data_IF_236528513365
#
_entry.id   IF_236528513365
#
_cell.length_a   1.000
_cell.length_b   1.000
_cell.length_c   1.000
_cell.angle_alpha   90.00
_cell.angle_beta   90.00
_cell.angle_gamma   90.00
#
_symmetry.space_group_name_H-M   'P 1'
#
loop_
_entity.id
_entity.type
_entity.pdbx_description
1 polymer ?
#
# COMPACT_ATOMS: atom_id res chain seq x y z
N UNK A 1 -13.34 -27.80 9.85
CA UNK A 1 -12.15 -27.53 10.29
C UNK A 1 -11.02 -27.20 9.23
N UNK A 2 -11.03 -28.61 8.25
CA UNK A 2 -9.71 -28.20 7.63
C UNK A 2 -9.41 -26.82 6.85
N UNK A 3 -10.45 -26.87 6.17
CA UNK A 3 -11.23 -25.28 5.01
C UNK A 3 -10.12 -24.35 6.07
N UNK A 4 -10.53 -24.25 7.60
CA UNK A 4 -10.12 -23.19 8.12
C UNK A 4 -8.76 -22.73 8.26
N UNK A 5 -7.95 -23.92 8.35
CA UNK A 5 -6.54 -24.45 8.62
C UNK A 5 -5.93 -23.97 7.29
N UNK A 6 -6.22 -24.15 6.10
CA UNK A 6 -5.45 -23.80 4.68
C UNK A 6 -5.87 -21.95 4.27
N UNK A 7 -7.44 -21.52 5.13
CA UNK A 7 -6.97 -20.36 4.83
C UNK A 7 -6.30 -19.75 5.63
N UNK A 8 -5.57 -19.98 6.91
CA UNK A 8 -4.99 -19.83 7.57
C UNK A 8 -3.24 -19.36 7.49
N UNK A 9 -3.04 -20.84 6.94
CA UNK A 9 -2.22 -21.62 5.92
C UNK A 9 -1.53 -19.66 4.83
N UNK A 10 -2.69 -19.46 3.76
CA UNK A 10 -2.91 -18.70 3.13
C UNK A 10 -2.47 -17.38 3.06
N UNK A 11 -3.64 -17.14 4.14
CA UNK A 11 -3.02 -15.95 4.96
C UNK A 11 -1.57 -16.11 5.47
N UNK A 12 -0.72 -16.68 6.61
CA UNK A 12 0.34 -16.68 6.43
C UNK A 12 1.27 -16.51 4.92
N UNK A 13 0.98 -17.41 4.30
CA UNK A 13 1.65 -17.11 3.26
C UNK A 13 2.18 -15.53 2.34
N UNK A 14 0.86 -15.34 2.30
CA UNK A 14 0.81 -13.97 2.15
C UNK A 14 1.12 -12.30 2.66
N UNK A 15 1.03 -12.64 4.01
CA UNK A 15 1.59 -11.74 5.30
C UNK A 15 3.22 -12.21 4.91
N UNK A 16 3.80 -13.39 4.80
CA UNK A 16 5.29 -13.40 4.57
C UNK A 16 5.67 -13.03 2.72
N UNK A 17 4.97 -12.93 1.84
CA UNK A 17 5.35 -12.47 0.75
C UNK A 17 4.88 -10.80 0.95
N UNK A 18 4.75 -10.17 1.58
CA UNK A 18 4.58 -9.01 1.90
C UNK A 18 5.98 -8.47 2.72
N UNK A 19 6.33 -9.33 3.86
CA UNK A 19 7.54 -9.04 4.51
C UNK A 19 8.75 -8.71 3.90
N UNK A 20 8.68 -9.40 2.70
CA UNK A 20 9.92 -10.07 1.79
C UNK A 20 9.71 -8.78 0.97
N UNK A 21 8.79 -8.32 -0.01
CA UNK A 21 9.12 -6.97 -0.12
C UNK A 21 8.83 -5.96 0.40
N UNK A 22 8.98 -5.52 1.49
CA UNK A 22 9.11 -4.43 2.18
C UNK A 22 10.98 -4.80 2.84
N UNK A 23 11.16 -6.19 2.69
CA UNK A 23 12.53 -6.58 2.82
C UNK A 23 13.46 -5.67 1.69
N UNK A 24 13.47 -6.76 0.81
CA UNK A 24 13.90 -5.87 -0.43
C UNK A 24 13.61 -4.28 -0.72
N UNK A 25 12.78 -3.80 -0.48
CA UNK A 25 12.41 -2.44 -0.79
C UNK A 25 13.39 -1.45 0.63
N UNK A 26 13.44 -2.06 1.96
CA UNK A 26 14.65 -1.60 2.57
C UNK A 26 15.59 -1.87 2.04
N UNK A 27 16.23 -3.31 1.36
CA UNK A 27 17.37 -2.89 1.07
C UNK A 27 17.69 -1.66 0.21
N UNK A 28 16.97 -1.50 -0.69
CA UNK A 28 17.24 -1.27 -2.06
C UNK A 28 17.46 0.57 -2.12
N UNK A 29 16.64 0.65 -0.99
CA UNK A 29 16.70 1.89 -0.28
C UNK A 29 17.68 2.83 0.95
N UNK A 30 17.86 1.62 1.03
CA UNK A 30 19.24 1.63 2.37
C UNK A 30 20.38 1.41 2.02
N UNK A 31 20.55 0.45 1.24
CA UNK A 31 21.79 -0.34 1.50
C UNK A 31 22.45 -0.83 0.04
N UNK A 32 21.48 -1.05 -1.19
CA UNK A 32 22.01 -1.16 -2.23
C UNK A 32 22.33 0.07 -2.92
N UNK A 33 22.54 0.98 -2.72
CA UNK A 33 23.02 2.78 -2.63
C UNK A 33 24.09 3.18 -2.39
N UNK A 34 24.67 2.35 -1.44
CA UNK A 34 25.80 2.62 -0.91
C UNK A 34 26.90 1.39 -1.25
N UNK A 35 26.01 0.18 -1.91
CA UNK A 35 27.07 -0.72 -2.88
C UNK A 35 27.51 -0.48 -3.90
N UNK A 36 26.46 0.70 -4.64
CA UNK A 36 26.54 1.22 -6.43
C UNK A 36 27.93 2.26 -6.76
N UNK A 37 28.79 2.09 -5.83
CA UNK A 37 30.32 2.63 -6.17
C UNK A 37 31.20 2.69 -6.92
N UNK A 38 30.71 1.85 -8.00
CA UNK A 38 31.14 1.63 -8.95
C UNK A 38 30.32 2.74 -10.32
N UNK A 39 30.49 4.12 -10.19
CA UNK A 39 30.22 4.73 -11.58
C UNK A 39 29.21 4.54 -12.21
N UNK A 40 28.18 5.32 -11.95
CA UNK A 40 27.35 6.58 -12.33
C UNK A 40 26.40 6.50 -11.78
N UNK A 41 25.93 7.74 -11.08
CA UNK A 41 24.88 8.65 -10.67
C UNK A 41 24.04 9.23 -11.46
N UNK A 42 22.88 8.58 -11.31
CA UNK A 42 21.91 9.31 -12.32
C UNK A 42 20.30 8.89 -11.47
N UNK A 43 20.33 7.97 -11.00
CA UNK A 43 18.81 7.23 -10.35
C UNK A 43 18.24 7.89 -9.57
N UNK A 44 19.31 8.85 -8.41
CA UNK A 44 18.69 9.02 -7.45
C UNK A 44 17.62 10.26 -7.29
N UNK A 45 17.44 10.90 -8.70
CA UNK A 45 16.78 12.38 -9.10
C UNK A 45 15.35 12.49 -8.97
N UNK A 46 14.70 11.01 -8.80
CA UNK A 46 13.56 11.17 -9.28
C UNK A 46 12.46 10.32 -9.03
N UNK A 47 13.03 9.61 -7.46
CA UNK A 47 11.56 9.26 -6.40
C UNK A 47 10.88 10.31 -6.69
N UNK A 48 10.07 10.36 -7.20
CA UNK A 48 8.54 11.20 -7.26
C UNK A 48 8.17 10.79 -5.80
N UNK A 49 8.18 11.68 -4.67
CA UNK A 49 7.90 11.21 -3.23
C UNK A 49 6.23 11.19 -3.36
N UNK A 50 5.71 11.95 -4.33
CA UNK A 50 4.07 11.43 -4.48
C UNK A 50 3.70 9.92 -5.56
N UNK A 51 4.37 9.68 -6.19
CA UNK A 51 4.05 8.23 -6.17
C UNK A 51 4.11 7.18 -5.50
N UNK A 52 4.71 7.29 -4.57
CA UNK A 52 5.28 6.69 -3.34
C UNK A 52 4.57 6.34 -2.47
N UNK A 53 3.97 7.67 -1.99
CA UNK A 53 2.55 7.75 -0.84
C UNK A 53 1.29 7.41 -1.39
N UNK A 54 0.84 7.30 -2.71
CA UNK A 54 -0.21 6.81 -3.98
C UNK A 54 -0.07 5.37 -3.33
N UNK A 55 1.25 4.71 -3.61
CA UNK A 55 1.65 3.12 -3.64
C UNK A 55 1.30 2.69 -1.99
N UNK A 56 1.97 3.52 -1.07
CA UNK A 56 1.73 2.93 0.24
C UNK A 56 0.28 2.63 0.63
N UNK A 57 -0.17 3.99 0.29
CA UNK A 57 -1.79 3.91 0.65
C UNK A 57 -2.64 3.36 -0.25
N UNK A 58 -2.69 2.45 -1.36
CA UNK A 58 -3.16 1.92 -2.12
C UNK A 58 -3.07 0.21 -1.46
N UNK A 59 -1.77 -0.17 -0.88
CA UNK A 59 -1.22 -1.46 -0.19
C UNK A 59 -2.21 -1.52 1.15
N UNK A 60 -2.26 -0.62 1.83
CA UNK A 60 -2.94 -0.40 2.52
C UNK A 60 -4.23 -0.99 2.75
N UNK A 61 -5.03 -0.16 1.84
CA UNK A 61 -6.27 -0.25 1.51
C UNK A 61 -6.58 -1.45 1.00
N UNK A 62 -5.82 -2.40 0.03
CA UNK A 62 -5.47 -3.58 -0.75
C UNK A 62 -5.86 -5.02 0.27
N UNK A 63 -4.95 -4.35 1.64
CA UNK A 63 -4.69 -5.13 2.67
C UNK A 63 -6.28 -5.43 3.63
N UNK A 64 -6.53 -4.02 4.17
CA UNK A 64 -7.52 -3.75 4.98
C UNK A 64 -8.83 -4.31 4.12
N UNK A 65 -9.27 -4.60 2.76
CA UNK A 65 -10.32 -4.87 2.13
C UNK A 65 -10.28 -6.64 1.66
N UNK A 66 -9.13 -7.24 2.24
CA UNK A 66 -9.02 -8.53 2.43
C UNK A 66 -9.53 -9.21 3.82
N UNK A 67 -9.43 -8.39 4.63
CA UNK A 67 -9.35 -8.50 5.88
C UNK A 67 -10.91 -8.17 6.06
N UNK A 68 -11.61 -7.02 5.65
CA UNK A 68 -12.59 -6.62 6.09
C UNK A 68 -13.70 -8.03 4.86
N UNK A 69 -13.87 -8.35 3.92
CA UNK A 69 -14.43 -9.85 3.33
C UNK A 69 -13.95 -11.11 4.04
N UNK A 70 -13.06 -11.47 4.79
CA UNK A 70 -12.40 -12.65 5.99
C UNK A 70 -13.12 -11.86 7.27
N UNK A 71 -13.48 -11.51 7.70
CA UNK A 71 -14.22 -11.17 9.05
C UNK A 71 -15.84 -10.90 8.38
N UNK A 72 -16.30 -10.63 7.30
CA UNK A 72 -17.66 -10.89 6.85
C UNK A 72 -17.70 -12.24 6.82
N UNK A 73 -17.26 -13.27 5.99
CA UNK A 73 -17.29 -14.50 5.86
C UNK A 73 -17.59 -15.42 7.22
N UNK A 74 -17.01 -14.75 7.91
CA UNK A 74 -17.14 -15.02 9.21
C UNK A 74 -17.73 -14.54 10.46
N UNK A 75 -19.07 -13.38 9.68
CA UNK A 75 -19.77 -12.60 10.76
C UNK A 75 -20.70 -13.07 11.96
N UNK A 76 -20.92 -14.46 12.12
CA UNK A 76 -21.37 -15.26 13.15
C UNK A 76 -20.73 -15.06 13.87
N UNK A 77 -19.11 -14.90 14.09
CA UNK A 77 -18.31 -14.39 15.20
C UNK A 77 -18.39 -13.05 15.69
N UNK A 78 -18.74 -12.29 15.12
CA UNK A 78 -18.92 -10.62 15.07
C UNK A 78 -20.49 -10.07 15.20
N UNK A 79 -20.06 -9.38 15.96
CA UNK A 79 -21.56 -8.41 16.38
C UNK A 79 -21.41 -7.46 15.53
N UNK A 80 -22.72 -6.97 15.05
CA UNK A 80 -23.50 -6.21 14.13
C UNK A 80 -22.33 -4.67 14.01
N UNK A 81 -22.03 -4.12 15.95
CA UNK A 81 -21.49 -3.18 15.86
C UNK A 81 -19.98 -3.31 15.30
N UNK A 82 -19.12 -4.31 15.79
CA UNK A 82 -17.85 -4.87 15.63
C UNK A 82 -18.06 -4.80 13.77
N UNK A 83 -19.20 -5.20 12.83
CA UNK A 83 -18.89 -5.12 11.56
C UNK A 83 -19.12 -3.95 11.11
N UNK A 84 -20.15 -2.93 11.31
CA UNK A 84 -19.86 -1.72 11.19
C UNK A 84 -18.73 -0.99 11.53
N UNK A 85 -18.33 -0.62 12.55
CA UNK A 85 -16.86 -0.34 12.91
C UNK A 85 -15.49 -0.31 11.99
N UNK A 86 -15.75 -1.72 11.55
CA UNK A 86 -14.45 -2.46 10.77
C UNK A 86 -15.03 -1.95 9.35
N UNK A 87 -16.01 -1.57 8.73
CA UNK A 87 -16.64 -1.02 7.45
C UNK A 87 -16.14 0.49 7.90
N UNK A 88 -16.67 1.19 8.71
CA UNK A 88 -16.37 2.29 8.37
C UNK A 88 -14.47 2.74 8.97
N UNK A 89 -13.84 2.40 9.58
CA UNK A 89 -12.85 2.30 8.95
C UNK A 89 -12.00 2.08 7.83
N UNK A 90 -12.04 0.83 7.14
CA UNK A 90 -11.91 0.66 5.77
C UNK A 90 -12.44 2.12 5.15
N UNK A 91 -13.55 1.99 4.89
CA UNK A 91 -13.96 3.57 3.85
C UNK A 91 -13.31 4.63 4.58
N UNK A 92 -13.38 4.77 5.60
CA UNK A 92 -11.97 6.13 6.34
C UNK A 92 -10.41 5.82 4.99
N UNK A 93 -9.84 4.57 5.56
CA UNK A 93 -8.38 4.25 4.51
C UNK A 93 -8.94 4.21 3.13
N UNK A 94 -9.68 4.23 2.56
CA UNK A 94 -10.31 4.43 1.13
C UNK A 94 -10.44 5.67 0.84
N UNK A 95 -10.85 6.47 1.60
CA UNK A 95 -11.31 7.93 1.45
C UNK A 95 -9.63 8.78 1.63
N UNK A 96 -9.09 8.31 2.43
CA UNK A 96 -7.88 9.04 2.66
C UNK A 96 -6.99 8.23 1.25
N UNK A 97 -6.84 7.51 0.98
CA UNK A 97 -6.43 6.80 -0.79
C UNK A 97 -6.71 7.71 -1.57
N UNK A 98 -7.74 7.80 -1.76
CA UNK A 98 -8.58 8.39 -2.63
C UNK A 98 -8.29 9.93 -2.70
N UNK A 99 -8.18 10.75 -1.27
CA UNK A 99 -7.70 12.30 -1.57
C UNK A 99 -6.19 12.53 -1.82
N UNK A 100 -5.39 11.17 -1.07
CA UNK A 100 -3.98 11.49 -1.75
C UNK A 100 -3.76 11.38 -3.10
N UNK A 101 -4.47 10.32 -4.07
CA UNK A 101 -4.26 10.27 -5.63
C UNK A 101 -4.91 11.13 -5.62
N UNK A 102 -6.03 12.19 -5.71
CA UNK A 102 -6.38 13.37 -5.96
C UNK A 102 -5.22 14.57 -6.30
N UNK A 103 -4.90 14.61 -4.82
CA UNK A 103 -3.99 15.51 -4.54
C UNK A 103 -2.70 15.17 -5.51
N UNK A 104 -2.31 14.05 -5.52
CA UNK A 104 -0.97 13.56 -6.31
C UNK A 104 -0.94 13.99 -7.54
N UNK A 105 -2.66 13.48 -8.12
CA UNK A 105 -2.92 13.83 -9.61
C UNK A 105 -2.77 15.21 -9.87
N UNK A 106 -3.67 16.05 -9.06
CA UNK A 106 -3.38 18.02 -8.99
C UNK A 106 -2.38 18.44 -9.18
N UNK A 107 -1.02 17.97 -8.37
CA UNK A 107 0.12 18.47 -8.35
C UNK A 107 0.94 18.06 -9.44
N UNK A 108 0.90 16.63 -10.28
CA UNK A 108 1.63 16.52 -11.63
C UNK A 108 0.57 17.22 -12.61
N UNK A 109 -0.16 17.42 -12.82
CA UNK A 109 -1.14 18.63 -13.85
C UNK A 109 -0.41 20.15 -13.76
N UNK A 110 -0.31 20.32 -12.26
CA UNK A 110 0.31 22.13 -11.98
C UNK A 110 1.99 21.92 -12.65
N UNK A 111 2.57 20.59 -12.22
CA UNK A 111 4.46 20.68 -12.64
C UNK A 111 3.98 20.73 -14.46
N UNK A 112 3.23 20.05 -14.97
CA UNK A 112 3.13 19.46 -16.72
C UNK A 112 2.68 21.10 -17.24
N UNK A 113 1.91 22.36 -16.46
CA UNK A 113 1.46 23.13 -17.19
C UNK A 113 2.39 24.50 -17.38
N UNK A 114 3.44 24.57 -15.97
CA UNK A 114 4.68 25.11 -15.85
C UNK A 114 5.93 24.82 -16.70
N UNK A 115 6.19 23.65 -17.27
CA UNK A 115 7.17 23.01 -17.79
C UNK A 115 7.02 23.49 -19.66
N UNK A 116 5.48 23.58 -19.91
CA UNK A 116 4.74 24.26 -21.23
C UNK A 116 4.35 25.59 -21.75
N UNK A 117 4.99 26.44 -20.43
CA UNK A 117 5.29 27.67 -20.20
C UNK A 117 6.45 28.67 -20.47
N UNK A 118 7.50 27.81 -20.25
CA UNK A 118 8.95 28.05 -20.38
C UNK A 118 9.57 27.13 -21.90
#
# INVERSE_FOLDING_TARGET
MHVLKMLGLIDAALVASLVVMVIISGYENFVSRFDDQDGEVHWLGTIDVGSLKVKVASTIVAISSIHLLQIFLNHASYTAEQLMWLTIMHLAFVLSALMLAYIDRVMALAKGKKAAAE
#
